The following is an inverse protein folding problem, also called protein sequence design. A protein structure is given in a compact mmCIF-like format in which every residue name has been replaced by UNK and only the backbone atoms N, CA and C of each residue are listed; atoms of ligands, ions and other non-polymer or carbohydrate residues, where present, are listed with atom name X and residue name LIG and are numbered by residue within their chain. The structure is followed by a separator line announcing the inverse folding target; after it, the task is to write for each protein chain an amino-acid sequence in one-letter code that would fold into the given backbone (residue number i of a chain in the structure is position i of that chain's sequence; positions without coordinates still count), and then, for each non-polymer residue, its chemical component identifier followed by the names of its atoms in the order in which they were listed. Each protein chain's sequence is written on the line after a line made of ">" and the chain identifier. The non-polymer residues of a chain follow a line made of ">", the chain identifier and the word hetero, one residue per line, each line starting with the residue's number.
data_IF_746546720189
#
_entry.id   IF_746546720189
#
_cell.length_a   1.000
_cell.length_b   1.000
_cell.length_c   1.000
_cell.angle_alpha   90.00
_cell.angle_beta   90.00
_cell.angle_gamma   90.00
#
_symmetry.space_group_name_H-M   'P 1'
#
loop_
_entity.id
_entity.type
_entity.pdbx_description
1 polymer ?
#
# COMPACT_ATOMS: atom_id res chain seq x y z
N UNK A 1 3.20 3.38 6.70
CA UNK A 1 3.11 3.49 5.33
C UNK A 1 1.29 4.49 5.83
N UNK A 2 1.20 5.75 5.10
CA UNK A 2 0.38 6.41 5.22
C UNK A 2 -0.66 5.90 3.71
N UNK A 3 -2.03 6.27 3.73
CA UNK A 3 -3.03 5.68 2.78
C UNK A 3 -3.58 7.24 2.80
N UNK A 4 -3.17 8.18 1.95
CA UNK A 4 -4.30 9.11 1.51
C UNK A 4 -6.17 8.97 1.43
N UNK A 5 -6.85 9.78 1.55
CA UNK A 5 -8.03 9.69 1.75
C UNK A 5 -8.39 9.58 -0.03
N UNK A 6 -7.83 9.98 -1.37
CA UNK A 6 -8.10 9.52 -2.31
C UNK A 6 -7.99 8.12 -3.25
N UNK A 7 -7.33 6.81 -1.75
CA UNK A 7 -7.21 5.85 -2.56
C UNK A 7 -8.47 5.37 -3.31
N UNK A 8 -8.34 4.70 -4.38
CA UNK A 8 -9.07 3.66 -4.91
C UNK A 8 -9.66 2.38 -4.51
N UNK A 9 -8.46 1.91 -3.20
CA UNK A 9 -8.95 0.69 -3.25
C UNK A 9 -8.45 -0.52 -4.31
N UNK A 10 -7.80 -0.15 -5.59
CA UNK A 10 -7.38 -1.06 -6.64
C UNK A 10 -6.76 -2.24 -6.08
N UNK A 11 -6.02 -2.19 -5.42
CA UNK A 11 -5.26 -3.52 -5.33
C UNK A 11 -4.04 -3.29 -5.68
N UNK A 12 -3.13 -2.73 -6.49
CA UNK A 12 -2.29 -2.88 -7.58
C UNK A 12 -0.62 -2.71 -6.22
N UNK A 13 -1.02 -2.09 -4.70
CA UNK A 13 -0.31 -2.22 -3.66
C UNK A 13 -0.14 -3.70 -3.11
N UNK A 14 -0.83 -4.43 -2.92
CA UNK A 14 -1.06 -5.60 -2.50
C UNK A 14 -0.20 -6.73 -3.67
N UNK A 15 -0.40 -6.50 -4.85
CA UNK A 15 0.30 -7.45 -5.89
C UNK A 15 1.39 -7.18 -5.78
N UNK A 16 1.95 -6.38 -6.27
CA UNK A 16 3.61 -5.70 -5.93
C UNK A 16 4.48 -5.96 -4.78
N UNK A 17 3.59 -6.16 -3.69
CA UNK A 17 4.41 -6.91 -1.97
C UNK A 17 4.87 -7.63 -2.37
N UNK A 18 6.40 -8.24 -2.17
CA UNK A 18 6.84 -9.18 -2.37
C UNK A 18 6.58 -10.41 -0.82
N UNK A 19 6.04 -9.14 0.09
CA UNK A 19 5.70 -10.30 1.47
C UNK A 19 4.46 -10.60 1.77
N UNK A 20 3.64 -10.02 0.60
CA UNK A 20 2.05 -10.10 0.93
C UNK A 20 1.14 -9.40 2.00
N UNK A 21 1.86 -7.89 2.79
CA UNK A 21 1.89 -7.43 3.80
C UNK A 21 0.50 -6.41 3.56
N UNK A 22 -0.27 -6.16 1.88
CA UNK A 22 -1.14 -5.25 1.85
C UNK A 22 -2.41 -6.49 1.83
N UNK A 23 -3.63 -5.99 2.19
CA UNK A 23 -4.98 -6.83 1.83
C UNK A 23 -5.82 -5.50 1.50
N UNK A 24 -6.50 -5.43 0.52
CA UNK A 24 -7.53 -4.84 -0.27
C UNK A 24 -8.84 -4.92 -0.23
N UNK A 25 -9.68 -4.34 0.29
CA UNK A 25 -10.64 -4.78 0.52
C UNK A 25 -11.63 -3.62 -0.31
N UNK A 26 -13.01 -3.60 -0.61
CA UNK A 26 -13.79 -2.72 -1.37
C UNK A 26 -13.47 -0.99 -0.80
N UNK A 27 -13.48 -0.88 0.37
CA UNK A 27 -13.29 0.46 1.19
C UNK A 27 -12.53 0.58 2.02
N UNK A 28 -11.84 -0.24 2.22
CA UNK A 28 -10.32 -0.62 3.39
C UNK A 28 -9.06 -1.38 2.52
N UNK A 29 -8.14 -0.49 3.09
CA UNK A 29 -6.85 -1.24 2.80
C UNK A 29 -5.92 -1.54 4.14
N UNK A 30 -5.60 -2.45 4.49
CA UNK A 30 -5.09 -3.26 6.01
C UNK A 30 -3.81 -3.19 5.16
N UNK A 31 -2.58 -2.71 6.19
CA UNK A 31 -1.27 -3.27 5.74
C UNK A 31 -0.55 -3.43 7.20
N UNK A 32 0.08 -4.53 7.30
CA UNK A 32 0.87 -5.07 8.59
C UNK A 32 2.01 -4.58 8.12
N UNK A 33 3.02 -3.55 9.23
CA UNK A 33 4.15 -3.21 9.30
C UNK A 33 5.52 -3.92 9.82
N UNK A 34 4.80 -4.99 10.62
CA UNK A 34 5.81 -5.76 11.40
C UNK A 34 7.10 -6.32 10.83
N UNK A 35 6.45 -6.65 9.60
CA UNK A 35 7.16 -7.37 8.47
C UNK A 35 7.74 -6.76 7.26
N UNK A 36 7.54 -5.72 7.51
CA UNK A 36 8.42 -4.12 5.92
C UNK A 36 9.20 -4.17 6.33
N UNK A 37 10.51 -3.98 5.43
CA UNK A 37 11.26 -3.74 4.94
C UNK A 37 11.81 -2.85 4.34
N UNK A 38 10.48 -1.70 3.91
CA UNK A 38 10.73 -0.30 3.66
C UNK A 38 11.21 -0.11 2.04
N UNK A 39 10.98 -1.40 1.41
CA UNK A 39 11.21 -1.08 -0.12
C UNK A 39 10.66 -0.57 -1.15
N UNK A 40 9.32 0.30 -0.67
CA UNK A 40 8.77 0.97 -1.08
C UNK A 40 7.85 1.07 -2.72
N UNK A 41 7.99 -0.88 -3.01
CA UNK A 41 7.19 -0.91 -4.13
C UNK A 41 6.02 -0.19 -4.60
N UNK A 42 5.49 -0.67 -3.17
CA UNK A 42 4.03 -0.21 -2.85
C UNK A 42 3.35 0.96 -3.58
N UNK A 43 4.26 2.40 -2.74
CA UNK A 43 4.33 3.09 -3.23
C UNK A 43 4.62 3.32 -4.84
N UNK A 44 5.58 3.28 -5.08
CA UNK A 44 5.87 3.81 -6.62
C UNK A 44 5.07 2.47 -7.61
N UNK A 45 4.38 1.91 -7.22
CA UNK A 45 2.94 1.35 -7.91
C UNK A 45 1.60 1.97 -8.02
N UNK A 46 1.84 2.71 -6.90
CA UNK A 46 0.14 3.46 -6.85
C UNK A 46 0.13 4.52 -8.52
N UNK A 47 -1.15 3.95 -8.96
CA UNK A 47 -1.12 4.96 -10.07
C UNK A 47 -1.61 6.11 -9.91
N UNK A 48 -2.30 6.46 -8.87
CA UNK A 48 -2.79 7.89 -8.66
C UNK A 48 -2.14 8.59 -7.02
N UNK A 49 -1.10 8.17 -6.53
CA UNK A 49 -0.10 8.70 -5.88
C UNK A 49 -0.84 9.04 -4.48
N UNK A 50 -1.56 7.48 -4.28
CA UNK A 50 -2.05 7.48 -2.82
C UNK A 50 -1.70 6.84 -1.45
N UNK A 51 -0.34 6.37 -1.66
CA UNK A 51 0.35 5.77 -0.81
C UNK A 51 1.84 6.87 -0.13
N UNK A 52 2.38 6.61 0.62
CA UNK A 52 3.46 7.70 0.95
C UNK A 52 4.05 6.99 1.82
N UNK A 53 5.13 7.42 2.07
CA UNK A 53 6.07 6.59 3.22
C UNK A 53 5.70 7.64 4.62
N UNK A 54 6.04 6.83 6.00
CA UNK A 54 6.23 7.56 6.94
C UNK A 54 8.09 7.66 7.05
N UNK A 55 8.05 9.16 7.64
CA UNK A 55 9.32 9.56 8.13
C UNK A 55 9.75 9.40 9.28
#
# INVERSE_FOLDING_TARGET
>A
MIVKDWCSFCGECAGVCPRNLIQVKEYSLVFDESECRECSTCVDACPINALEKED
#
